data_IF_939982489564
#
_entry.id   IF_939982489564
#
_cell.length_a   1.000
_cell.length_b   1.000
_cell.length_c   1.000
_cell.angle_alpha   90.00
_cell.angle_beta   90.00
_cell.angle_gamma   90.00
#
_symmetry.space_group_name_H-M   'P 1'
#
loop_
_entity.id
_entity.type
_entity.pdbx_description
1 polymer ?
#
# COMPACT_ATOMS: atom_id res chain seq x y z
N UNK A 1 -0.54 -12.94 15.87
CA UNK A 1 -2.21 -12.67 15.41
C UNK A 1 -3.30 -13.44 16.05
N UNK A 2 -4.02 -13.18 16.29
CA UNK A 2 -5.49 -14.39 16.71
C UNK A 2 -6.44 -13.50 16.15
N UNK A 3 -7.05 -15.52 15.19
CA UNK A 3 -8.48 -15.60 14.95
C UNK A 3 -9.49 -14.70 15.25
N UNK A 4 -10.50 -13.53 14.86
CA UNK A 4 -11.40 -13.37 15.67
C UNK A 4 -12.59 -13.72 14.64
N UNK A 5 -12.66 -14.24 13.75
CA UNK A 5 -13.84 -14.89 12.80
C UNK A 5 -12.65 -15.75 11.54
N UNK A 6 -14.08 -16.17 10.75
CA UNK A 6 -13.26 -16.93 9.42
C UNK A 6 -14.54 -16.78 8.59
N UNK A 7 -14.55 -16.86 7.18
CA UNK A 7 -15.65 -17.07 5.89
C UNK A 7 -15.22 -17.54 4.75
N UNK A 8 -15.30 -18.79 4.12
CA UNK A 8 -15.51 -18.81 2.97
C UNK A 8 -16.25 -17.97 1.70
N UNK A 9 -17.21 -16.89 2.17
CA UNK A 9 -18.34 -16.18 1.46
C UNK A 9 -17.58 -14.50 1.48
N UNK A 10 -17.58 -13.97 0.77
CA UNK A 10 -17.40 -12.32 0.72
C UNK A 10 -18.54 -11.96 -0.33
N UNK A 11 -19.42 -11.28 0.04
CA UNK A 11 -20.18 -10.65 -1.03
C UNK A 11 -20.92 -9.22 -0.43
N UNK A 12 -20.45 -8.43 -1.25
CA UNK A 12 -20.39 -7.37 -0.60
C UNK A 12 -21.36 -6.43 -1.70
N UNK A 13 -22.15 -5.45 -0.89
CA UNK A 13 -23.35 -4.53 -2.04
C UNK A 13 -21.98 -3.13 -2.58
N UNK A 14 -21.36 -2.86 -1.64
CA UNK A 14 -20.34 -2.03 -2.43
C UNK A 14 -20.23 -1.36 -4.23
N UNK A 15 -21.06 -0.47 -4.07
CA UNK A 15 -20.56 0.32 -5.54
C UNK A 15 -19.35 1.24 -5.80
N UNK A 16 -18.82 1.06 -4.46
CA UNK A 16 -17.58 2.00 -4.77
C UNK A 16 -16.80 1.55 -3.55
N UNK A 17 -15.71 1.40 -3.75
CA UNK A 17 -14.50 1.11 -2.71
C UNK A 17 -13.25 1.79 -2.72
N UNK A 18 -12.34 1.77 -1.69
CA UNK A 18 -11.41 2.32 -1.46
C UNK A 18 -10.02 1.28 -2.36
N UNK A 19 -8.93 1.98 -3.10
CA UNK A 19 -8.40 0.93 -3.39
C UNK A 19 -6.99 1.40 -3.06
N UNK A 20 -5.93 0.84 -1.63
CA UNK A 20 -4.58 0.99 -1.27
C UNK A 20 -3.16 0.14 -1.57
N UNK A 21 -2.26 0.93 -2.43
CA UNK A 21 -1.27 0.20 -2.73
C UNK A 21 -0.34 -0.05 -1.36
N UNK A 22 1.25 0.00 -1.61
CA UNK A 22 1.97 -0.34 -0.45
C UNK A 22 1.35 0.58 0.73
N UNK A 23 1.63 0.52 1.88
CA UNK A 23 2.06 1.18 3.09
C UNK A 23 3.49 0.86 4.13
N UNK A 24 3.72 0.06 3.68
CA UNK A 24 4.83 -0.54 4.67
C UNK A 24 5.15 -0.42 6.62
N UNK A 25 3.84 -0.39 6.32
CA UNK A 25 3.59 0.01 7.99
C UNK A 25 3.25 1.20 8.73
N UNK A 26 3.08 2.36 7.75
CA UNK A 26 3.10 3.77 8.10
C UNK A 26 1.82 4.15 8.60
N UNK A 27 1.82 3.78 9.84
CA UNK A 27 0.24 4.46 10.32
C UNK A 27 0.08 6.11 10.25
N UNK A 28 1.22 7.21 10.05
CA UNK A 28 0.84 8.22 9.78
C UNK A 28 0.23 8.49 8.16
N UNK A 29 0.69 7.53 7.23
CA UNK A 29 -0.16 7.66 6.14
C UNK A 29 -1.36 7.27 6.04
N UNK A 30 -1.64 5.55 7.02
CA UNK A 30 -3.15 5.48 6.87
C UNK A 30 -4.05 6.80 7.85
N UNK A 31 -3.42 7.92 9.03
CA UNK A 31 -4.12 8.15 9.58
C UNK A 31 -4.12 9.45 8.39
N UNK A 32 -3.67 10.05 7.65
CA UNK A 32 -3.62 10.54 6.69
C UNK A 32 -5.25 10.42 5.58
N UNK A 33 -4.83 9.26 5.61
CA UNK A 33 -6.08 8.69 4.77
C UNK A 33 -7.37 8.67 6.03
N UNK A 34 -7.31 8.54 6.74
CA UNK A 34 -8.61 8.41 7.20
C UNK A 34 -9.28 9.54 7.86
N UNK A 35 -8.66 10.74 7.57
CA UNK A 35 -8.53 12.20 7.53
C UNK A 35 -9.34 12.68 6.10
N UNK A 36 -8.90 12.32 5.54
CA UNK A 36 -9.66 12.82 4.10
C UNK A 36 -10.67 12.27 3.53
N UNK A 37 -10.52 10.47 3.50
CA UNK A 37 -11.33 9.82 3.23
C UNK A 37 -12.84 10.17 3.34
N UNK A 38 -13.88 10.93 4.43
CA UNK A 38 -15.19 10.87 4.93
C UNK A 38 -15.39 12.40 3.82
N UNK A 39 -14.50 13.20 3.26
CA UNK A 39 -14.73 14.09 2.47
C UNK A 39 -14.69 13.41 0.86
N UNK A 40 -13.87 12.63 0.61
CA UNK A 40 -13.61 12.32 -0.67
C UNK A 40 -14.47 11.02 -1.32
N UNK A 41 -14.86 10.41 -0.17
CA UNK A 41 -15.83 8.76 -0.83
C UNK A 41 -16.46 8.77 0.36
N UNK A 42 -17.52 9.72 1.33
CA UNK A 42 -18.21 9.33 2.43
C UNK A 42 -19.08 8.34 2.46
N UNK A 43 -19.90 7.52 1.17
CA UNK A 43 -20.12 6.20 0.78
C UNK A 43 -19.07 4.90 0.96
N UNK A 44 -17.70 5.19 0.97
CA UNK A 44 -16.96 3.87 0.78
C UNK A 44 -17.03 3.60 2.55
N UNK A 45 -17.43 2.48 2.28
CA UNK A 45 -16.85 1.06 4.01
C UNK A 45 -16.12 0.41 3.81
N UNK A 46 -15.55 0.07 2.69
CA UNK A 46 -14.56 -1.35 2.06
C UNK A 46 -13.32 -0.25 1.76
N UNK A 47 -11.77 -0.85 2.52
CA UNK A 47 -10.81 -0.56 1.62
C UNK A 47 -10.16 -2.13 1.49
N UNK A 48 -9.69 -1.86 0.19
CA UNK A 48 -9.00 -3.08 -0.12
C UNK A 48 -7.34 -2.90 -0.42
N UNK A 49 -6.65 -3.18 0.17
CA UNK A 49 -5.11 -3.39 0.65
C UNK A 49 -4.75 -4.53 -0.82
N UNK A 50 -3.99 -4.00 -1.28
CA UNK A 50 -2.49 -4.54 -2.39
C UNK A 50 -1.57 -5.09 -1.93
N UNK A 51 -1.25 -5.15 -0.71
CA UNK A 51 -0.04 -5.97 -0.06
C UNK A 51 0.79 -4.76 0.72
N UNK A 52 2.14 -5.52 1.10
CA UNK A 52 2.67 -4.52 2.02
C UNK A 52 2.25 -3.77 2.94
N UNK A 53 1.27 -4.34 3.49
CA UNK A 53 0.09 -3.86 4.53
C UNK A 53 1.33 -3.91 5.38
N UNK A 54 1.61 -4.32 6.38
CA UNK A 54 2.43 -4.55 7.71
C UNK A 54 2.05 -3.90 8.78
N UNK A 55 0.73 -3.54 8.70
CA UNK A 55 0.10 -2.57 10.06
C UNK A 55 -0.06 -3.97 11.16
N UNK A 56 0.16 -3.31 12.33
CA UNK A 56 -0.82 -3.38 14.07
C UNK A 56 -2.45 -3.79 13.51
N UNK A 57 -2.98 -4.94 13.70
CA UNK A 57 -4.07 -4.71 13.50
C UNK A 57 -5.12 -3.58 13.87
N UNK A 58 -4.71 -3.65 15.42
CA UNK A 58 -5.58 -3.16 16.30
C UNK A 58 -5.32 -1.75 15.85
N UNK A 59 -3.81 -0.91 15.26
CA UNK A 59 -3.81 0.53 14.97
C UNK A 59 -4.75 0.67 13.85
N UNK A 60 -5.32 -0.07 12.42
CA UNK A 60 -6.42 0.28 12.02
C UNK A 60 -7.14 0.61 12.60
N UNK A 61 -7.91 -0.44 12.90
CA UNK A 61 -8.90 -0.16 14.32
C UNK A 61 -9.05 1.21 14.59
N UNK A 62 -8.41 1.74 15.47
CA UNK A 62 -7.81 2.75 16.10
C UNK A 62 -8.49 4.14 15.20
N UNK A 63 -6.97 4.04 14.35
CA UNK A 63 -6.95 4.70 12.84
C UNK A 63 -8.12 4.93 12.29
N UNK A 64 -9.51 4.66 12.00
CA UNK A 64 -10.12 4.55 11.10
C UNK A 64 -11.58 4.48 11.57
N UNK A 65 -11.44 4.69 13.45
CA UNK A 65 -12.51 4.24 14.17
C UNK A 65 -13.78 5.30 13.90
N UNK A 66 -13.61 6.67 13.69
CA UNK A 66 -13.97 7.87 12.88
C UNK A 66 -14.71 7.71 11.72
N UNK A 67 -14.64 7.10 11.07
CA UNK A 67 -14.74 6.99 9.27
C UNK A 67 -16.02 6.44 9.02
N UNK A 68 -16.23 6.29 8.00
CA UNK A 68 -17.11 4.70 7.16
C UNK A 68 -16.53 3.53 7.45
N UNK A 69 -15.47 3.07 7.21
CA UNK A 69 -15.01 1.99 7.19
C UNK A 69 -14.97 0.80 7.97
N UNK A 70 -15.53 0.26 7.66
CA UNK A 70 -16.30 -0.94 8.86
C UNK A 70 -15.47 -1.96 8.19
N UNK A 71 -14.69 -2.34 6.90
CA UNK A 71 -13.85 -3.95 6.63
C UNK A 71 -12.42 -3.49 5.65
N UNK A 72 -11.22 -4.11 6.17
CA UNK A 72 -9.71 -3.70 5.33
C UNK A 72 -10.14 -5.33 4.74
N UNK A 73 -10.07 -5.70 3.22
CA UNK A 73 -9.53 -6.59 3.03
C UNK A 73 -8.25 -6.71 2.87
N UNK A 74 -7.14 -7.74 3.00
CA UNK A 74 -5.82 -7.20 2.81
C UNK A 74 -5.29 -8.47 2.20
N UNK A 75 -5.22 -7.83 0.42
CA UNK A 75 -4.27 -9.00 -0.47
C UNK A 75 -2.71 -9.20 -0.19
N UNK A 76 -2.49 -9.91 0.28
CA UNK A 76 -0.92 -10.44 1.17
C UNK A 76 0.26 -9.70 0.08
N UNK A 77 1.09 -9.19 0.41
CA UNK A 77 2.22 -8.55 -0.11
C UNK A 77 3.39 -9.20 -0.35
N UNK A 78 5.13 -9.04 -0.75
CA UNK A 78 5.87 -9.85 0.32
C UNK A 78 6.27 -9.49 2.05
N UNK A 79 6.18 -7.64 2.22
CA UNK A 79 6.18 -7.94 2.92
C UNK A 79 5.38 -7.64 4.21
N UNK A 80 5.27 -9.21 4.46
CA UNK A 80 4.22 -9.45 5.70
C UNK A 80 4.80 -10.28 6.68
N UNK A 81 4.25 -10.42 7.58
CA UNK A 81 4.55 -10.83 8.94
C UNK A 81 3.83 -13.06 8.60
N UNK A 82 4.81 -13.44 7.25
CA UNK A 82 4.33 -14.79 7.12
C UNK A 82 4.43 -15.50 7.77
N UNK A 83 5.58 -15.63 8.97
CA UNK A 83 5.41 -16.59 10.19
C UNK A 83 4.04 -16.65 11.27
N UNK A 84 3.63 -15.48 11.16
CA UNK A 84 2.18 -15.69 12.37
C UNK A 84 0.88 -15.83 11.15
N UNK A 85 0.75 -14.99 10.05
CA UNK A 85 -0.27 -15.15 9.06
C UNK A 85 -0.20 -16.86 8.15
N UNK A 86 1.11 -17.55 8.04
CA UNK A 86 0.89 -19.12 7.67
C UNK A 86 0.42 -20.04 8.38
N UNK A 87 0.39 -20.04 9.50
CA UNK A 87 0.02 -20.78 10.84
C UNK A 87 -1.45 -20.11 11.03
N UNK A 88 -1.86 -18.70 10.43
CA UNK A 88 -3.43 -18.79 10.90
C UNK A 88 -4.07 -18.79 9.42
N UNK A 89 -3.64 -18.79 8.13
CA UNK A 89 -4.74 -19.41 6.93
C UNK A 89 -4.31 -21.07 7.19
N UNK A 90 -3.52 -21.49 7.32
CA UNK A 90 -3.24 -23.00 7.73
C UNK A 90 -4.67 -23.54 8.42
N UNK A 91 -4.86 -22.90 9.32
CA UNK A 91 -5.87 -23.02 9.98
C UNK A 91 -7.65 -22.90 9.53
N UNK A 92 -7.80 -22.26 8.81
CA UNK A 92 -8.89 -22.02 8.06
C UNK A 92 -8.25 -21.90 6.07
N UNK A 93 -8.12 -23.29 5.62
CA UNK A 93 -8.35 -23.13 4.60
C UNK A 93 -8.64 -22.41 3.57
N UNK A 94 -8.16 -21.65 2.83
CA UNK A 94 -9.11 -21.40 1.74
C UNK A 94 -10.24 -20.26 2.05
N UNK A 95 -10.37 -19.85 3.38
CA UNK A 95 -11.04 -18.82 4.67
C UNK A 95 -10.04 -17.32 4.12
N UNK A 96 -10.71 -16.53 4.17
CA UNK A 96 -10.65 -15.21 4.96
C UNK A 96 -10.76 -14.85 6.57
N UNK A 97 -9.62 -14.72 6.66
CA UNK A 97 -9.75 -14.52 8.39
C UNK A 97 -9.76 -12.84 8.88
N UNK A 98 -10.71 -12.98 9.66
CA UNK A 98 -10.58 -11.77 10.58
C UNK A 98 -9.96 -11.79 11.87
N UNK A 99 -8.90 -10.14 11.69
CA UNK A 99 -7.75 -10.71 12.54
C UNK A 99 -8.06 -9.12 13.30
N UNK A 100 -8.82 -8.08 13.45
CA UNK A 100 -9.14 -7.25 14.37
C UNK A 100 -10.55 -6.81 14.07
N UNK A 101 -11.17 -5.97 14.51
CA UNK A 101 -12.79 -5.42 14.04
C UNK A 101 -12.80 -5.39 12.75
N UNK A 102 -12.01 -4.40 11.80
CA UNK A 102 -11.81 -3.63 10.71
C UNK A 102 -11.17 -5.17 9.74
N UNK A 103 -10.16 -5.59 10.03
CA UNK A 103 -9.00 -6.55 9.06
C UNK A 103 -9.54 -7.61 9.14
N UNK A 104 -9.27 -8.30 7.48
CA UNK A 104 -9.86 -9.32 7.04
C UNK A 104 -8.24 -9.71 6.21
N UNK A 105 -7.88 -10.58 6.92
CA UNK A 105 -6.78 -11.25 5.53
C UNK A 105 -7.03 -12.23 4.83
N UNK A 106 -6.93 -12.38 3.40
CA UNK A 106 -7.28 -12.61 2.19
C UNK A 106 -6.29 -14.14 2.19
N UNK A 107 -7.21 -15.19 2.08
CA UNK A 107 -6.16 -16.56 1.26
C UNK A 107 -5.75 -16.13 0.34
N UNK A 108 -4.23 -17.01 -0.27
CA UNK A 108 -4.27 -17.03 -1.27
C UNK A 108 -4.40 -18.44 -2.65
N UNK A 109 -5.68 -18.00 -3.68
CA UNK A 109 -6.08 -16.92 -4.17
C UNK A 109 -7.53 -16.80 -2.92
N UNK A 110 -7.87 -15.79 -2.95
CA UNK A 110 -9.34 -15.70 -2.30
C UNK A 110 -10.85 -15.51 -3.72
N UNK A 111 -11.53 -15.28 -3.15
CA UNK A 111 -12.95 -15.08 -4.40
C UNK A 111 -13.94 -14.40 -3.81
N UNK A 112 -14.49 -13.52 -3.89
CA UNK A 112 -15.34 -12.09 -3.52
C UNK A 112 -16.14 -11.75 -4.51
N UNK A 113 -17.55 -11.22 -4.25
CA UNK A 113 -18.26 -10.61 -4.68
C UNK A 113 -18.34 -9.59 -4.23
N UNK A 114 -18.46 -8.06 -5.30
CA UNK A 114 -18.03 -6.81 -4.49
C UNK A 114 -19.51 -5.60 -5.83
N UNK A 115 -20.29 -5.52 -5.31
CA UNK A 115 -21.11 -4.56 -6.21
C UNK A 115 -21.39 -5.43 -7.24
N UNK A 116 -21.90 -6.52 -7.59
CA UNK A 116 -22.09 -7.70 -8.05
C UNK A 116 -21.05 -7.87 -9.20
N UNK A 117 -19.88 -7.93 -9.30
CA UNK A 117 -18.88 -8.10 -9.84
C UNK A 117 -18.03 -9.36 -9.16
N UNK A 118 -17.45 -10.11 -9.56
CA UNK A 118 -16.85 -10.77 -9.26
C UNK A 118 -15.52 -10.43 -9.17
N UNK A 119 -14.48 -10.92 -8.38
CA UNK A 119 -13.01 -10.62 -7.65
C UNK A 119 -12.45 -11.95 -7.60
N UNK A 120 -10.66 -11.87 -7.56
CA UNK A 120 -9.91 -12.72 -7.34
C UNK A 120 -8.68 -12.11 -6.74
N UNK A 121 -8.55 -12.23 -5.66
CA UNK A 121 -7.55 -11.87 -4.88
C UNK A 121 -6.36 -12.83 -5.32
N UNK A 122 -5.22 -12.51 -5.51
CA UNK A 122 -3.65 -13.88 -5.47
C UNK A 122 -2.60 -13.31 -4.69
N UNK A 123 -2.39 -12.80 -3.46
CA UNK A 123 -1.70 -12.54 -2.91
C UNK A 123 0.04 -13.15 -2.89
N UNK A 124 1.18 -12.47 -2.54
CA UNK A 124 2.66 -12.76 -2.46
C UNK A 124 3.09 -12.12 -3.59
N UNK A 125 4.51 -11.51 -3.67
CA UNK A 125 5.00 -11.19 -4.41
C UNK A 125 6.43 -11.80 -4.02
N UNK A 126 7.68 -12.07 -5.19
CA UNK A 126 9.45 -11.98 -4.79
C UNK A 126 10.00 -10.84 -3.95
N UNK A 127 10.33 -10.87 -3.31
CA UNK A 127 11.16 -10.10 -2.77
C UNK A 127 12.83 -9.66 -3.30
N UNK A 128 12.94 -8.50 -4.42
CA UNK A 128 13.90 -8.17 -4.84
C UNK A 128 15.38 -8.11 -3.81
N UNK A 129 14.31 -7.61 -2.86
CA UNK A 129 15.64 -6.84 -1.91
C UNK A 129 15.97 -8.54 -0.76
N UNK A 130 15.62 -9.49 -1.13
CA UNK A 130 16.05 -10.55 0.06
C UNK A 130 16.96 -10.41 0.11
N UNK A 131 18.42 -10.83 -0.39
CA UNK A 131 19.41 -10.78 -0.29
C UNK A 131 20.23 -10.06 0.91
N UNK A 132 19.37 -8.92 1.22
CA UNK A 132 19.61 -8.13 2.61
C UNK A 132 18.51 -7.93 3.63
N UNK A 133 18.35 -9.09 3.43
CA UNK A 133 17.19 -9.64 4.52
C UNK A 133 17.31 -11.09 5.65
N UNK A 134 17.08 -11.02 6.15
CA UNK A 134 16.65 -11.95 7.25
C UNK A 134 16.17 -13.43 7.40
N UNK A 135 16.27 -14.06 6.53
CA UNK A 135 14.98 -15.23 6.94
C UNK A 135 14.58 -15.50 8.12
N UNK A 136 13.06 -15.68 8.43
CA UNK A 136 12.60 -15.39 9.77
C UNK A 136 12.16 -14.43 10.45
N UNK A 137 12.72 -13.53 10.18
CA UNK A 137 12.40 -12.24 10.61
C UNK A 137 12.53 -11.15 9.67
N UNK A 138 12.83 -10.81 8.82
CA UNK A 138 12.56 -9.93 7.71
C UNK A 138 12.52 -10.25 6.16
N UNK A 139 12.11 -11.56 6.18
CA UNK A 139 11.89 -12.26 4.83
C UNK A 139 11.46 -13.41 5.53
N UNK A 140 10.27 -14.05 4.50
CA UNK A 140 10.15 -15.56 4.29
C UNK A 140 10.08 -15.79 3.20
N UNK A 141 9.99 -17.28 2.91
CA UNK A 141 9.84 -18.12 1.87
C UNK A 141 8.54 -18.12 1.10
N UNK A 142 7.56 -18.04 2.44
CA UNK A 142 5.68 -18.35 2.46
C UNK A 142 5.48 -17.27 1.29
N UNK A 143 6.18 -16.18 1.13
CA UNK A 143 5.79 -15.14 0.48
C UNK A 143 5.97 -15.02 -1.27
N UNK A 144 6.19 -16.39 -1.39
CA UNK A 144 6.37 -16.40 -3.05
C UNK A 144 4.75 -17.37 -3.26
N UNK A 145 4.55 -16.58 -4.42
CA UNK A 145 3.34 -16.83 -5.46
C UNK A 145 3.63 -18.55 -5.43
N UNK A 146 3.20 -20.08 -5.27
CA UNK A 146 3.18 -21.37 -5.58
C UNK A 146 2.56 -21.24 -7.02
N UNK A 147 2.98 -22.33 -7.40
CA UNK A 147 2.40 -23.46 -8.98
C UNK A 147 0.91 -23.58 -8.40
N UNK A 148 0.58 -24.46 -6.86
CA UNK A 148 -0.68 -24.56 -6.24
C UNK A 148 -1.78 -23.73 -6.30
N UNK A 149 -1.16 -22.32 -5.66
CA UNK A 149 -1.85 -21.07 -5.49
C UNK A 149 -2.47 -20.37 -7.04
N UNK A 150 -1.91 -20.75 -7.87
CA UNK A 150 -1.79 -20.28 -9.30
C UNK A 150 -3.19 -21.60 -10.25
N UNK A 151 -3.00 -22.70 -9.74
CA UNK A 151 -3.86 -24.38 -10.30
C UNK A 151 -4.84 -23.75 -9.74
N UNK A 152 -4.97 -23.37 -7.90
CA UNK A 152 -5.89 -22.99 -7.48
C UNK A 152 -6.75 -21.54 -7.92
N UNK A 153 -6.24 -20.63 -8.37
CA UNK A 153 -7.09 -19.32 -9.06
C UNK A 153 -7.28 -19.55 -9.99
N UNK A 154 -6.66 -20.34 -11.25
CA UNK A 154 -7.32 -20.54 -12.33
C UNK A 154 -8.40 -21.77 -12.37
N UNK A 155 -8.53 -22.78 -11.65
CA UNK A 155 -9.71 -23.74 -11.62
C UNK A 155 -10.69 -22.84 -10.74
N UNK A 156 -11.03 -21.72 -10.34
CA UNK A 156 -12.11 -21.11 -9.91
C UNK A 156 -12.62 -20.42 -11.27
N UNK A 157 -12.48 -20.34 -12.07
CA UNK A 157 -12.93 -19.55 -13.17
C UNK A 157 -12.31 -17.95 -13.74
N UNK A 158 -13.16 -17.63 -14.57
CA UNK A 158 -13.07 -15.92 -15.56
C UNK A 158 -13.33 -15.12 -13.85
N UNK A 159 -12.84 -14.19 -13.70
CA UNK A 159 -13.43 -12.99 -12.80
C UNK A 159 -13.39 -11.17 -13.29
N UNK A 160 -14.15 -10.33 -13.16
CA UNK A 160 -14.55 -9.09 -13.71
C UNK A 160 -12.94 -8.42 -13.35
N UNK A 161 -12.35 -8.37 -11.74
CA UNK A 161 -11.83 -7.77 -11.40
C UNK A 161 -10.29 -9.33 -10.36
N UNK A 162 -8.99 -8.15 -10.61
CA UNK A 162 -8.04 -9.03 -10.18
C UNK A 162 -7.10 -8.36 -9.30
N UNK A 163 -6.94 -8.81 -8.03
CA UNK A 163 -6.41 -8.15 -6.98
C UNK A 163 -4.99 -8.83 -6.97
N UNK A 164 -3.60 -8.14 -7.15
CA UNK A 164 -2.73 -8.51 -6.52
C UNK A 164 -1.62 -7.66 -6.15
N UNK A 165 -0.52 -7.84 -4.93
CA UNK A 165 0.72 -7.32 -4.99
C UNK A 165 1.57 -6.99 -6.34
N UNK A 166 2.29 -8.62 -6.54
CA UNK A 166 3.14 -8.32 -7.98
C UNK A 166 1.96 -8.19 -9.45
N UNK A 167 3.38 -7.60 -10.02
CA UNK A 167 2.53 -7.09 -11.71
C UNK A 167 2.66 -8.35 -12.45
N UNK A 168 1.79 -8.41 -13.81
CA UNK A 168 1.71 -8.95 -14.60
C UNK A 168 3.06 -9.15 -15.08
N UNK A 169 3.77 -10.21 -15.43
CA UNK A 169 5.13 -10.01 -16.79
C UNK A 169 4.67 -9.17 -17.73
N UNK A 170 4.08 -9.58 -18.63
CA UNK A 170 3.61 -8.73 -19.54
C UNK A 170 2.60 -7.68 -19.45
N UNK A 171 3.13 -7.09 -18.38
CA UNK A 171 1.66 -5.76 -17.73
C UNK A 171 2.06 -4.52 -19.29
N UNK A 172 1.14 -3.70 -19.40
CA UNK A 172 0.92 -2.76 -20.52
C UNK A 172 1.72 -2.02 -19.60
N UNK A 173 1.82 -1.72 -18.42
CA UNK A 173 1.91 -0.18 -18.00
C UNK A 173 3.25 0.32 -17.61
N UNK A 174 3.12 1.28 -18.55
CA UNK A 174 5.10 1.70 -18.95
C UNK A 174 5.81 2.15 -18.19
N UNK A 175 5.25 2.76 -17.27
CA UNK A 175 6.38 3.09 -15.84
C UNK A 175 6.46 1.64 -15.17
N UNK A 176 6.45 0.81 -15.22
CA UNK A 176 6.65 -0.33 -14.33
C UNK A 176 7.47 -1.28 -15.38
N UNK A 177 6.94 -1.28 -16.69
CA UNK A 177 8.12 -1.76 -17.52
C UNK A 177 9.42 -0.81 -18.07
N UNK A 178 9.32 0.63 -17.43
CA UNK A 178 10.75 1.09 -17.50
C UNK A 178 11.71 0.50 -16.27
N UNK A 179 10.95 0.70 -14.74
CA UNK A 179 11.33 0.16 -13.71
C UNK A 179 12.21 -1.39 -13.92
N UNK A 180 11.54 -2.37 -14.54
CA UNK A 180 11.65 -3.69 -14.81
C UNK A 180 13.16 -3.87 -15.44
N UNK A 181 13.38 -2.85 -16.13
CA UNK A 181 14.10 -2.62 -17.80
C UNK A 181 15.37 -2.34 -17.08
N UNK A 182 15.24 -0.64 -16.27
CA UNK A 182 16.42 -0.16 -16.16
C UNK A 182 17.27 -0.69 -14.45
N UNK A 183 16.53 -0.94 -13.72
CA UNK A 183 16.73 -1.99 -12.36
C UNK A 183 17.46 -0.49 -11.97
N UNK A 184 17.07 0.70 -11.32
CA UNK A 184 17.34 1.39 -11.12
C UNK A 184 18.24 1.77 -9.49
N UNK A 185 17.75 0.36 -8.91
CA UNK A 185 18.47 -0.64 -7.41
C UNK A 185 19.28 -1.27 -7.44
N UNK A 186 19.53 -1.32 -8.75
CA UNK A 186 20.66 -2.66 -9.12
C UNK A 186 20.75 -3.86 -8.73
N UNK A 187 19.71 -4.23 -8.52
CA UNK A 187 18.80 -5.93 -7.87
C UNK A 187 19.58 -6.68 -8.84
N UNK A 188 20.37 -7.92 -8.21
CA UNK A 188 21.42 -8.88 -8.86
C UNK A 188 20.61 -9.40 -9.51
N UNK A 189 21.57 -10.11 -10.49
CA UNK A 189 20.43 -11.14 -11.63
C UNK A 189 19.71 -12.34 -10.95
N UNK A 190 20.00 -12.71 -10.13
CA UNK A 190 19.24 -13.54 -8.76
C UNK A 190 17.89 -13.45 -8.44
N UNK A 191 18.07 -12.06 -7.92
CA UNK A 191 16.51 -11.42 -7.63
C UNK A 191 15.77 -10.86 -8.38
N UNK A 192 16.46 -10.53 -9.36
CA UNK A 192 15.44 -10.42 -11.05
C UNK A 192 15.07 -11.67 -11.44
N UNK A 193 15.33 -12.49 -11.64
CA UNK A 193 15.02 -13.96 -11.91
C UNK A 193 14.03 -14.51 -11.55
N UNK A 194 14.00 -14.32 -9.85
CA UNK A 194 12.70 -14.47 -8.94
C UNK A 194 11.63 -13.98 -9.13
N UNK A 195 11.95 -12.39 -9.05
CA UNK A 195 10.75 -11.93 -9.79
C UNK A 195 10.13 -11.74 -10.70
N UNK A 196 10.49 -11.93 -12.03
CA UNK A 196 10.31 -12.33 -13.50
C UNK A 196 9.26 -13.98 -13.21
N UNK A 197 10.15 -14.81 -12.34
CA UNK A 197 9.39 -15.65 -12.17
C UNK A 197 8.16 -15.57 -11.12
N UNK A 198 8.10 -14.75 -10.42
CA UNK A 198 6.63 -14.25 -9.77
C UNK A 198 5.82 -13.60 -10.34
N UNK A 199 6.63 -13.22 -11.12
CA UNK A 199 5.22 -11.93 -12.42
C UNK A 199 4.88 -13.03 -13.29
N UNK A 200 5.46 -13.77 -13.93
CA UNK A 200 5.26 -15.34 -14.70
C UNK A 200 4.08 -15.92 -13.94
N UNK A 201 3.75 -16.01 -12.74
CA UNK A 201 2.83 -16.74 -12.21
C UNK A 201 1.46 -16.15 -12.05
N UNK A 202 1.78 -14.71 -11.68
CA UNK A 202 0.64 -13.34 -11.77
C UNK A 202 0.12 -13.75 -13.55
N UNK A 203 0.94 -13.65 -14.51
CA UNK A 203 0.65 -13.32 -15.49
C UNK A 203 -0.64 -15.16 -16.21
N UNK A 204 0.11 -16.42 -15.43
CA UNK A 204 -0.73 -17.74 -16.00
C UNK A 204 -1.92 -17.33 -15.31
N UNK A 205 -2.16 -16.92 -14.08
CA UNK A 205 -3.71 -16.29 -13.89
C UNK A 205 -4.20 -15.38 -14.29
N UNK A 206 -3.68 -14.33 -13.99
CA UNK A 206 -4.24 -13.07 -15.77
C UNK A 206 -4.89 -13.75 -16.52
N UNK A 207 -4.01 -14.41 -17.48
CA UNK A 207 -4.41 -14.44 -18.86
C UNK A 207 -5.81 -16.08 -18.93
N UNK A 208 -5.45 -16.75 -17.24
CA UNK A 208 -6.78 -17.60 -17.87
C UNK A 208 -7.86 -17.09 -16.66
N UNK A 209 -8.26 -16.19 -16.00
CA UNK A 209 -9.08 -15.53 -15.52
C UNK A 209 -9.34 -14.63 -15.53
N UNK A 210 -8.83 -13.98 -17.14
CA UNK A 210 -9.65 -12.92 -17.95
C UNK A 210 -9.75 -11.34 -17.66
N UNK A 211 -9.36 -11.00 -16.34
CA UNK A 211 -9.88 -10.00 -15.88
C UNK A 211 -10.21 -8.99 -16.64
N UNK A 212 -11.32 -7.77 -16.67
CA UNK A 212 -11.18 -6.55 -17.32
C UNK A 212 -10.23 -5.69 -16.70
N UNK A 213 -10.22 -6.03 -15.31
CA UNK A 213 -8.95 -4.89 -14.41
C UNK A 213 -7.92 -6.21 -13.59
N UNK A 214 -6.76 -5.66 -13.45
CA UNK A 214 -5.98 -6.06 -12.43
C UNK A 214 -5.59 -5.26 -11.99
N UNK A 215 -5.55 -5.01 -10.44
CA UNK A 215 -5.09 -3.80 -9.80
C UNK A 215 -3.41 -4.53 -8.93
N UNK A 216 -2.94 -3.81 -8.79
CA UNK A 216 -1.33 -4.26 -8.01
C UNK A 216 -0.73 -3.35 -7.47
N UNK A 217 0.02 -3.32 -6.12
CA UNK A 217 0.86 -2.36 -5.63
C UNK A 217 2.57 -3.49 -6.13
N UNK A 218 3.45 -3.15 -5.09
CA UNK A 218 4.43 -3.48 -5.30
C UNK A 218 5.73 -2.88 -5.72
N UNK A 219 5.46 -2.30 -7.09
CA UNK A 219 6.16 -1.63 -8.49
C UNK A 219 6.73 -0.30 -7.72
N UNK A 220 5.92 0.10 -6.50
CA UNK A 220 5.84 1.58 -5.87
C UNK A 220 5.37 2.85 -7.33
N UNK A 221 5.04 2.47 -8.28
CA UNK A 221 4.74 3.45 -8.81
C UNK A 221 3.57 3.86 -9.60
N UNK A 222 2.59 4.55 -9.77
CA UNK A 222 1.30 4.77 -9.73
C UNK A 222 0.96 5.15 -11.45
N UNK A 223 0.13 4.26 -12.09
CA UNK A 223 0.33 4.00 -13.62
C UNK A 223 -0.86 3.51 -13.90
N UNK A 224 -1.45 3.56 -15.14
CA UNK A 224 -2.68 2.66 -15.95
C UNK A 224 -1.90 2.48 -16.99
N UNK A 225 -1.98 1.08 -17.66
CA UNK A 225 -1.77 0.37 -18.61
C UNK A 225 -3.30 -0.37 -19.75
N UNK A 226 -3.36 -0.47 -20.67
CA UNK A 226 -4.39 -0.67 -21.70
C UNK A 226 -3.64 -2.20 -22.52
N UNK A 227 -3.78 -3.30 -22.29
CA UNK A 227 -3.40 -4.14 -24.06
C UNK A 227 -4.59 -4.10 -24.53
N UNK A 228 -4.00 -4.59 -25.75
CA UNK A 228 -4.42 -3.97 -27.04
C UNK A 228 -6.20 -5.42 -26.83
N UNK A 229 -6.29 -6.20 -26.41
CA UNK A 229 -7.92 -7.37 -26.26
C UNK A 229 -8.52 -6.49 -25.10
N UNK A 230 -8.16 -5.16 -25.07
CA UNK A 230 -8.84 -4.02 -23.70
C UNK A 230 -8.73 -4.50 -22.61
N UNK A 231 -7.93 -5.17 -21.77
CA UNK A 231 -7.88 -5.41 -20.48
C UNK A 231 -7.28 -4.56 -19.57
N UNK A 232 -7.45 -3.94 -18.78
CA UNK A 232 -6.46 -3.39 -18.26
C UNK A 232 -5.85 -3.52 -17.01
N UNK A 233 -4.75 -2.70 -16.53
CA UNK A 233 -4.12 -2.74 -15.39
C UNK A 233 -3.56 -1.55 -14.83
N UNK A 234 -4.20 -1.92 -13.34
CA UNK A 234 -3.95 -0.40 -12.44
C UNK A 234 -1.99 -0.60 -11.65
N UNK A 235 -1.54 0.05 -11.65
CA UNK A 235 -0.06 -0.18 -10.73
C UNK A 235 -0.58 1.15 -9.70
N UNK A 236 -0.49 0.62 -8.39
CA UNK A 236 -0.77 1.58 -6.88
C UNK A 236 0.96 2.39 -6.63
N UNK A 237 1.11 3.57 -6.08
CA UNK A 237 1.92 3.66 -5.33
C UNK A 237 2.44 3.34 -4.33
N UNK A 238 3.27 3.52 -3.31
CA UNK A 238 3.66 3.37 -2.24
C UNK A 238 3.08 4.64 -1.32
N UNK A 239 3.35 4.46 0.09
CA UNK A 239 2.83 5.24 1.05
C UNK A 239 3.68 6.87 0.38
N UNK A 240 3.00 8.12 0.85
CA UNK A 240 4.08 8.69 0.49
C UNK A 240 3.84 9.62 -0.88
N UNK A 241 3.65 8.49 -1.60
CA UNK A 241 4.02 8.56 -3.16
C UNK A 241 2.26 8.72 -4.13
N UNK A 242 2.54 10.09 -5.31
CA UNK A 242 0.83 9.83 -5.79
C UNK A 242 0.20 8.26 -6.56
N UNK A 243 -0.89 8.29 -6.31
CA UNK A 243 -1.99 7.22 -6.58
C UNK A 243 -1.39 6.23 -5.60
N UNK A 244 -1.42 5.68 -4.44
CA UNK A 244 -1.26 5.12 -3.87
C UNK A 244 -3.03 4.85 -3.48
N UNK A 245 -3.09 5.67 -3.08
CA UNK A 245 -5.23 5.93 -2.79
C UNK A 245 -5.63 5.86 -4.11
N UNK A 246 -6.91 4.84 -4.65
CA UNK A 246 -7.70 4.75 -5.43
C UNK A 246 -9.19 4.50 -5.10
N UNK A 247 -10.09 5.26 -5.72
CA UNK A 247 -11.39 5.13 -5.25
C UNK A 247 -11.67 4.58 -6.61
N UNK A 248 -12.47 3.10 -6.29
CA UNK A 248 -12.45 2.18 -7.88
C UNK A 248 -14.53 2.40 -7.49
N UNK A 249 -14.51 2.26 -8.73
CA UNK A 249 -16.36 2.12 -9.09
C UNK A 249 -16.13 0.36 -9.48
N UNK A 250 -17.20 0.43 -8.52
CA UNK A 250 -17.57 -1.57 -8.87
C UNK A 250 -18.35 -1.58 -10.65
N UNK A 251 -18.87 -0.33 -10.87
CA UNK A 251 -19.85 -0.65 -12.13
C UNK A 251 -19.28 -0.78 -13.43
N UNK A 252 -18.37 0.13 -13.54
CA UNK A 252 -17.45 0.33 -14.81
C UNK A 252 -15.85 -0.14 -14.46
N UNK A 253 -15.14 -0.25 -13.52
CA UNK A 253 -13.50 -0.70 -12.94
C UNK A 253 -12.63 0.29 -13.28
N UNK A 254 -13.78 1.60 -13.13
CA UNK A 254 -12.77 3.47 -13.04
C UNK A 254 -11.92 3.54 -11.83
N UNK A 255 -10.93 3.77 -12.08
CA UNK A 255 -10.48 4.08 -10.59
C UNK A 255 -9.74 5.54 -10.71
N UNK A 256 -10.62 6.59 -9.70
CA UNK A 256 -10.42 7.76 -9.60
C UNK A 256 -8.98 8.11 -8.46
N UNK A 257 -7.67 8.45 -8.34
CA UNK A 257 -6.50 8.97 -8.03
C UNK A 257 -6.81 9.79 -7.41
N UNK A 258 -7.09 10.64 -5.95
CA UNK A 258 -6.71 12.09 -6.26
C UNK A 258 -5.37 12.36 -5.68
N UNK A 259 -4.82 13.61 -6.38
CA UNK A 259 -3.59 13.59 -5.77
C UNK A 259 -2.98 13.57 -5.02
N UNK A 260 -1.41 14.10 -4.63
CA UNK A 260 -1.16 13.96 -2.84
C UNK A 260 -1.93 15.05 -2.68
N UNK A 261 -1.57 16.19 -3.17
CA UNK A 261 -1.86 17.86 -2.83
C UNK A 261 -3.46 17.94 -2.32
N UNK A 262 -4.17 17.41 -3.01
CA UNK A 262 -5.39 17.23 -2.29
C UNK A 262 -5.76 16.16 -1.33
N UNK A 263 -4.95 14.89 -1.29
CA UNK A 263 -5.37 14.54 0.21
C UNK A 263 -4.79 14.97 1.40
N UNK A 264 -3.99 15.78 1.31
CA UNK A 264 -2.81 16.44 1.98
C UNK A 264 -3.82 17.49 2.83
N UNK A 265 -4.35 18.35 1.08
CA UNK A 265 -5.23 19.66 1.22
C UNK A 265 -6.48 18.86 2.25
N UNK A 266 -7.10 17.74 1.61
CA UNK A 266 -8.31 17.19 2.83
C UNK A 266 -7.94 16.99 4.53
N UNK A 267 -6.77 16.23 4.08
CA UNK A 267 -6.60 16.09 5.37
C UNK A 267 -6.14 17.18 6.75
N UNK A 268 -5.81 17.94 5.97
CA UNK A 268 -5.48 19.28 6.80
C UNK A 268 -6.91 20.03 6.65
N UNK A 269 -8.04 20.11 5.95
CA UNK A 269 -9.10 20.86 6.10
C UNK A 269 -9.69 21.38 6.85
N UNK A 270 -10.00 20.15 7.99
CA UNK A 270 -10.55 20.64 9.50
C UNK A 270 -9.83 19.88 10.53
N UNK A 271 -8.09 19.42 10.17
CA UNK A 271 -7.03 19.34 11.28
C UNK A 271 -7.22 19.95 11.96
N UNK A 272 -6.78 20.77 13.55
CA UNK A 272 -6.89 21.66 14.21
C UNK A 272 -5.62 22.47 13.50
N UNK A 273 -6.00 24.18 13.08
CA UNK A 273 -4.75 24.88 12.97
C UNK A 273 -3.91 24.19 14.24
N UNK A 274 -2.81 23.83 14.66
CA UNK A 274 -2.12 23.40 15.62
C UNK A 274 -2.09 24.54 16.60
N UNK A 275 -2.94 24.63 17.84
CA UNK A 275 -2.91 25.82 18.72
C UNK A 275 -1.00 26.20 18.50
N UNK A 276 -0.98 27.53 19.38
CA UNK A 276 0.70 27.87 19.33
C UNK A 276 1.46 26.91 20.43
N UNK A 277 0.61 26.69 21.08
CA UNK A 277 0.66 25.08 22.10
C UNK A 277 1.28 24.63 21.80
N UNK A 278 0.38 23.74 20.92
CA UNK A 278 0.46 22.28 20.51
C UNK A 278 2.16 21.95 19.62
N UNK A 279 2.13 23.16 18.28
CA UNK A 279 3.18 23.51 17.76
C UNK A 279 4.51 23.89 19.07
N UNK A 280 4.79 24.07 20.30
CA UNK A 280 5.67 24.45 20.89
C UNK A 280 6.19 23.28 21.94
N UNK A 281 4.52 22.34 22.52
CA UNK A 281 5.12 20.99 22.61
C UNK A 281 5.76 20.03 22.07
N UNK A 282 5.30 19.97 20.44
CA UNK A 282 6.22 19.06 19.76
C UNK A 282 7.40 19.59 19.25
N UNK A 283 7.91 20.91 19.42
CA UNK A 283 9.15 21.65 18.88
C UNK A 283 9.90 20.83 20.40
N UNK A 284 9.34 21.13 21.81
CA UNK A 284 9.66 21.09 22.83
C UNK A 284 10.38 19.50 22.70
N UNK A 285 9.96 18.36 22.63
CA UNK A 285 9.23 16.79 22.60
C UNK A 285 10.61 16.78 21.48
N UNK A 286 10.44 17.22 19.83
CA UNK A 286 11.66 16.82 19.21
C UNK A 286 13.35 17.69 19.43
N UNK A 287 13.06 18.11 19.80
CA UNK A 287 14.27 19.03 20.35
C UNK A 287 14.71 18.43 21.94
N UNK A 288 14.14 18.01 22.71
CA UNK A 288 14.19 17.03 23.87
C UNK A 288 15.20 15.99 23.91
N UNK A 289 14.39 15.00 22.58
CA UNK A 289 15.05 13.80 22.07
C UNK A 289 16.31 14.33 21.44
N UNK A 290 16.58 14.99 20.31
CA UNK A 290 17.94 15.81 20.16
C UNK A 290 19.17 15.38 21.79
N UNK A 291 18.20 16.33 22.45
CA UNK A 291 18.90 16.73 23.63
C UNK A 291 19.13 15.30 24.91
N UNK A 292 18.53 14.58 24.23
CA UNK A 292 19.08 13.11 25.29
C UNK A 292 20.27 12.69 24.25
N UNK A 293 20.56 12.51 22.75
CA UNK A 293 21.05 11.82 22.40
C UNK A 293 22.25 12.96 22.03
N UNK A 294 22.25 13.55 23.35
CA UNK A 294 23.72 14.23 23.42
C UNK A 294 23.99 16.02 22.39
N UNK A 295 23.33 16.18 21.50
CA UNK A 295 23.12 16.84 20.62
C UNK A 295 22.18 18.29 20.89
N UNK A 296 23.58 19.25 20.54
CA UNK A 296 22.56 20.70 20.50
C UNK A 296 22.02 21.49 19.57
N UNK A 297 20.88 21.54 19.46
CA UNK A 297 20.18 22.54 18.42
C UNK A 297 20.86 23.35 18.31
N UNK A 298 21.09 23.80 16.70
CA UNK A 298 21.41 25.02 15.91
C UNK A 298 21.07 26.07 16.33
N UNK A 299 21.69 27.76 15.79
CA UNK A 299 20.73 28.58 16.25
C UNK A 299 19.82 28.79 14.93
N UNK A 300 19.58 28.13 13.91
CA UNK A 300 19.15 28.07 12.80
C UNK A 300 17.98 27.05 12.78
N UNK A 301 18.10 25.66 13.77
CA UNK A 301 17.39 24.77 13.91
C UNK A 301 16.44 25.68 14.67
N UNK A 302 16.59 26.73 15.96
CA UNK A 302 15.78 27.30 16.94
C UNK A 302 14.84 27.93 15.92
N UNK A 303 15.79 29.19 15.46
CA UNK A 303 14.69 30.15 14.22
C UNK A 303 13.23 29.07 13.67
N UNK A 304 14.04 27.97 12.79
CA UNK A 304 12.42 27.04 11.88
C UNK A 304 11.64 26.70 12.93
N UNK A 305 12.21 26.24 14.55
CA UNK A 305 11.44 25.47 15.43
C UNK A 305 10.41 26.91 15.50
N UNK A 306 10.53 28.53 15.73
CA UNK A 306 9.98 29.48 16.50
C UNK A 306 9.15 29.99 15.08
N UNK A 307 9.45 29.31 13.78
CA UNK A 307 9.10 29.69 12.87
C UNK A 307 7.48 29.50 12.67
N UNK A 308 7.93 27.73 13.12
CA UNK A 308 6.71 26.64 13.23
C UNK A 308 6.21 27.04 14.20
N UNK A 309 6.38 27.41 15.19
CA UNK A 309 5.32 27.81 16.46
C UNK A 309 4.33 28.51 16.23
N UNK A 310 4.92 29.65 15.74
CA UNK A 310 4.53 31.57 15.40
C UNK A 310 3.30 31.49 14.42
N UNK A 311 3.30 29.63 13.71
CA UNK A 311 2.79 29.24 12.23
C UNK A 311 3.19 30.47 10.89
N UNK A 312 4.41 30.80 11.02
CA UNK A 312 5.06 31.35 9.98
C UNK A 312 5.36 31.25 8.90
N UNK A 313 6.10 29.51 9.22
CA UNK A 313 5.96 28.54 8.08
C UNK A 313 5.51 27.24 8.48
N UNK A 314 5.14 26.25 7.89
CA UNK A 314 4.51 24.67 8.41
C UNK A 314 5.87 23.70 8.26
N UNK A 315 5.63 22.44 8.78
CA UNK A 315 6.60 21.79 8.65
C UNK A 315 6.84 21.31 7.65
N UNK A 316 6.49 20.91 6.75
CA UNK A 316 6.64 20.56 4.76
C UNK A 316 7.47 21.92 4.55
N UNK A 317 7.28 23.12 5.21
CA UNK A 317 7.81 23.98 3.94
C UNK A 317 9.36 24.41 5.05
N UNK A 318 9.97 23.57 6.04
CA UNK A 318 10.84 23.28 7.11
C UNK A 318 11.40 22.17 6.81
N UNK A 319 10.84 21.04 6.37
CA UNK A 319 11.52 19.93 5.63
C UNK A 319 12.23 19.78 4.47
N UNK A 320 11.58 20.49 3.29
CA UNK A 320 11.84 20.98 2.02
C UNK A 320 12.86 21.51 1.95
N UNK A 321 13.24 22.73 3.03
CA UNK A 321 14.46 23.56 3.14
C UNK A 321 15.21 22.93 3.91
N UNK A 322 15.34 22.01 4.50
CA UNK A 322 16.22 21.40 4.67
C UNK A 322 16.99 20.06 3.91
N UNK A 323 15.83 19.45 3.04
CA UNK A 323 16.32 18.90 2.15
C UNK A 323 17.19 19.48 0.96
N UNK A 324 16.77 20.55 0.81
CA UNK A 324 17.52 21.51 -0.43
C UNK A 324 18.84 21.94 -0.42
N UNK A 325 19.23 22.20 1.04
CA UNK A 325 20.32 22.29 1.57
C UNK A 325 21.46 21.63 1.77
N UNK A 326 20.81 20.18 2.03
CA UNK A 326 21.52 19.10 2.18
C UNK A 326 21.90 17.74 1.44
N UNK A 327 20.85 18.21 0.11
CA UNK A 327 21.04 16.79 -0.43
C UNK A 327 21.30 17.41 -1.94
N UNK A 328 22.19 16.56 -2.87
CA UNK A 328 22.52 17.54 -4.25
C UNK A 328 21.41 16.51 -5.47
N UNK A 329 21.66 16.82 -6.59
CA UNK A 329 21.35 15.89 -7.45
C UNK A 329 22.19 15.13 -7.60
N UNK A 330 22.54 13.69 -8.25
CA UNK A 330 24.31 12.85 -8.96
C UNK A 330 24.06 13.84 -10.37
N UNK A 331 25.60 14.16 -10.15
CA UNK A 331 26.41 14.81 -11.10
C UNK A 331 25.73 16.84 -11.14
N UNK A 332 27.33 17.22 -10.68
CA UNK A 332 27.66 18.55 -11.22
C UNK A 332 29.19 18.18 -10.80
N UNK A 333 30.05 16.85 -11.59
CA UNK A 333 31.48 17.22 -11.71
C UNK A 333 31.56 17.88 -12.38
N UNK A 334 32.07 19.10 -12.04
CA UNK A 334 32.21 20.53 -13.03
C UNK A 334 33.78 20.11 -14.11
N UNK A 335 33.77 21.00 -15.05
CA UNK A 335 34.58 20.27 -16.34
C UNK A 335 35.80 20.21 -16.23
#
# INVERSE_FOLDING_TARGET
>A
MRALGHTSIIDLPDQRVAVCGDWHGNQGWARMLSRALPYLAPDVTTMLHLGDWWMPPDAVDEIFAETAITRFYVTLGNHEQWDEITPLLDKYPGEAVRVSELTWILPRPARLAIGGRSVVALGGASSVDRESRQEGLTWWPEEAISDVHVAAAIAGGPADLMLTHESPANTPVRPVQKILRENPHWFTEAALEASAASRARVSQVWDAVCPELLAHGHMHVAAGGKTEDGRRVASLGREGHEGNLAILDMQNLRMATPSLAILRGMANEEGPRWTREQRMNSVAESLHTGVLDGLKPTPRALRDAQDYIDGIRSLEEIIEDVRRRHTRKPMEEEP
#
